data_IF_439530972695
#
_entry.id   IF_439530972695
#
_cell.length_a   1.000
_cell.length_b   1.000
_cell.length_c   1.000
_cell.angle_alpha   90.00
_cell.angle_beta   90.00
_cell.angle_gamma   90.00
#
_symmetry.space_group_name_H-M   'P 1'
#
loop_
_entity.id
_entity.type
_entity.pdbx_description
1 polymer ?
#
# COMPACT_ATOMS: atom_id res chain seq x y z
N UNK A 1 18.13 -16.34 3.14
CA UNK A 1 17.44 -15.61 3.07
C UNK A 1 16.45 -14.71 3.93
N UNK A 2 16.51 -13.86 4.65
CA UNK A 2 15.41 -14.22 6.01
C UNK A 2 14.25 -13.80 5.79
N UNK A 3 13.34 -14.70 6.34
CA UNK A 3 12.22 -14.47 6.71
C UNK A 3 11.52 -12.97 6.87
N UNK A 4 11.68 -12.37 5.85
CA UNK A 4 10.92 -10.76 6.49
C UNK A 4 9.77 -10.67 7.30
N UNK A 5 9.21 -11.07 7.85
CA UNK A 5 7.57 -10.99 8.40
C UNK A 5 6.89 -9.70 8.41
N UNK A 6 6.10 -9.09 7.39
CA UNK A 6 5.62 -7.81 7.58
C UNK A 6 4.38 -7.51 8.30
N UNK A 7 4.29 -7.32 9.66
CA UNK A 7 2.97 -7.04 10.03
C UNK A 7 2.22 -6.04 10.08
N UNK A 8 0.56 -5.82 9.82
CA UNK A 8 0.36 -4.65 9.12
C UNK A 8 -0.79 -4.37 10.27
N UNK A 9 -1.28 -3.66 10.61
CA UNK A 9 -2.60 -3.36 11.67
C UNK A 9 -3.51 -2.11 10.51
N UNK A 10 -4.68 -2.76 10.95
CA UNK A 10 -5.72 -1.21 9.99
C UNK A 10 -5.31 0.01 10.34
N UNK A 11 -5.38 1.18 9.37
CA UNK A 11 -5.13 2.66 9.80
C UNK A 11 -3.09 2.71 9.20
N UNK A 12 -2.83 1.24 8.95
CA UNK A 12 -0.92 2.08 8.81
C UNK A 12 -1.15 2.46 7.55
N UNK A 13 -0.23 3.44 7.57
CA UNK A 13 -0.16 4.40 6.48
C UNK A 13 1.23 2.95 5.61
N UNK A 14 0.98 3.28 4.33
CA UNK A 14 1.96 2.19 3.39
C UNK A 14 2.45 2.96 2.20
N UNK A 15 3.61 2.42 1.63
CA UNK A 15 3.77 2.92 0.22
C UNK A 15 3.93 1.93 -0.98
N UNK A 16 3.86 2.29 -2.10
CA UNK A 16 4.47 0.99 -3.06
C UNK A 16 5.78 1.51 -3.04
N UNK A 17 6.18 0.21 -3.69
CA UNK A 17 7.69 0.17 -3.80
C UNK A 17 7.79 -0.29 -4.86
N UNK A 18 6.93 -0.60 -5.94
CA UNK A 18 7.18 -0.61 -7.55
C UNK A 18 5.80 -0.19 -8.17
N UNK A 19 5.97 0.18 -9.15
CA UNK A 19 4.75 0.87 -10.59
C UNK A 19 3.93 -0.94 -10.29
N UNK A 20 2.37 -0.50 -10.59
CA UNK A 20 1.33 -1.29 -10.64
C UNK A 20 0.20 -0.98 -11.47
N UNK A 21 0.31 0.45 -11.92
CA UNK A 21 -0.87 1.07 -12.78
C UNK A 21 -0.42 2.18 -12.45
N UNK A 22 0.85 2.75 -13.13
CA UNK A 22 1.26 4.24 -13.63
C UNK A 22 0.03 5.38 -13.99
N UNK A 23 -0.94 4.48 -14.77
CA UNK A 23 -2.14 5.02 -15.56
C UNK A 23 -3.00 5.60 -14.73
N UNK A 24 -3.23 4.75 -13.83
CA UNK A 24 -4.10 4.83 -12.60
C UNK A 24 -3.43 6.03 -11.47
N UNK A 25 -2.37 6.40 -11.19
CA UNK A 25 -1.36 6.54 -10.53
C UNK A 25 -1.24 6.00 -9.22
N UNK A 26 -0.67 4.72 -9.90
CA UNK A 26 -0.02 3.58 -8.67
C UNK A 26 1.48 3.77 -9.16
N UNK A 27 2.44 4.06 -8.65
CA UNK A 27 3.76 4.01 -9.39
C UNK A 27 4.33 3.89 -7.74
N UNK A 28 5.91 3.74 -7.85
CA UNK A 28 6.77 3.92 -6.70
C UNK A 28 6.54 5.53 -5.91
N UNK A 29 6.35 5.15 -4.45
CA UNK A 29 5.93 6.30 -3.91
C UNK A 29 4.56 6.52 -3.76
N UNK A 30 3.96 6.43 -4.32
CA UNK A 30 2.36 6.22 -4.04
C UNK A 30 1.60 6.01 -2.50
N UNK A 31 1.14 6.57 -1.70
CA UNK A 31 1.17 6.55 -0.01
C UNK A 31 -0.53 6.22 -0.15
N UNK A 32 -0.79 4.79 0.38
CA UNK A 32 -1.49 4.22 0.76
C UNK A 32 -2.32 4.32 2.43
N UNK A 33 -3.59 4.31 3.14
CA UNK A 33 -3.82 3.57 4.24
C UNK A 33 -4.27 2.32 4.02
N UNK A 34 -3.99 1.36 5.29
CA UNK A 34 -4.57 -0.20 5.14
C UNK A 34 -6.23 0.26 5.65
N UNK A 35 -6.64 -0.03 4.86
CA UNK A 35 -8.30 -0.58 5.44
C UNK A 35 -8.60 -1.80 6.02
N UNK A 36 -7.90 -3.17 5.22
CA UNK A 36 -8.43 -4.14 5.34
C UNK A 36 -7.30 -5.00 5.13
N UNK A 37 -6.92 -6.07 5.71
CA UNK A 37 -6.22 -7.64 5.22
C UNK A 37 -7.05 -8.75 5.47
N UNK A 38 -6.44 -9.81 4.14
CA UNK A 38 -6.87 -10.75 4.25
C UNK A 38 -5.51 -11.60 4.23
N UNK A 39 -5.68 -13.09 3.85
CA UNK A 39 -4.13 -13.60 3.73
C UNK A 39 -3.42 -13.64 2.34
N UNK A 40 -4.03 -12.96 1.47
CA UNK A 40 -2.93 -12.79 0.03
C UNK A 40 -3.79 -10.99 -0.62
N UNK A 41 -4.21 -10.65 0.06
CA UNK A 41 -4.90 -8.88 -0.23
C UNK A 41 -5.23 -8.03 1.14
N UNK A 42 -4.37 -7.04 0.64
CA UNK A 42 -4.51 -5.60 1.16
C UNK A 42 -5.18 -4.91 0.69
N UNK A 43 -6.58 -4.71 1.10
CA UNK A 43 -7.52 -3.43 0.61
C UNK A 43 -6.86 -1.91 1.50
N UNK A 44 -6.56 -1.24 0.51
CA UNK A 44 -5.52 0.13 0.88
C UNK A 44 -6.53 1.31 -0.29
N UNK A 45 -6.85 2.63 0.56
CA UNK A 45 -7.05 3.47 0.26
C UNK A 45 -5.57 4.25 -0.04
N UNK A 46 -6.08 5.23 -1.40
CA UNK A 46 -5.39 6.08 -1.43
C UNK A 46 -4.64 7.48 -0.72
N UNK A 47 -4.23 7.94 -0.62
CA UNK A 47 -3.97 9.48 -0.25
C UNK A 47 -3.42 10.23 -1.06
N UNK A 48 -4.29 10.99 -1.62
CA UNK A 48 -4.18 11.89 -3.02
C UNK A 48 -4.05 12.98 -1.90
N UNK A 49 -2.84 14.13 -2.55
CA UNK A 49 -2.96 15.43 -1.75
C UNK A 49 -3.95 16.06 -2.13
N UNK A 50 -4.81 16.63 -1.39
CA UNK A 50 -5.91 17.96 -1.80
C UNK A 50 -4.74 18.67 -2.41
N UNK A 51 -4.03 19.12 -3.22
CA UNK A 51 -3.54 20.40 -3.57
C UNK A 51 -4.53 21.37 -4.52
#
# INVERSE_FOLDING_TARGET
>A
FPLHKLELKKGAPLMLLRNLNPTLGLYNGTRLILVNSTTKVLQCRVLRKQT
#
